data_IF_470907354069
#
_entry.id   IF_470907354069
#
_cell.length_a   1.000
_cell.length_b   1.000
_cell.length_c   1.000
_cell.angle_alpha   90.00
_cell.angle_beta   90.00
_cell.angle_gamma   90.00
#
_symmetry.space_group_name_H-M   'P 1'
#
loop_
_entity.id
_entity.type
_entity.pdbx_description
1 polymer ?
#
# COMPACT_ATOMS: atom_id res chain seq x y z
N UNK A 1 24.13 -10.42 -5.17
CA UNK A 1 23.47 -10.47 -6.75
C UNK A 1 23.58 -9.08 -7.15
N UNK A 2 23.68 -8.67 -8.10
CA UNK A 2 23.21 -7.22 -8.03
C UNK A 2 22.32 -6.27 -7.90
N UNK A 3 21.56 -5.30 -7.13
CA UNK A 3 19.83 -5.23 -7.36
C UNK A 3 19.12 -4.35 -8.20
N UNK A 4 19.99 -4.10 -9.37
CA UNK A 4 19.36 -3.37 -10.65
C UNK A 4 19.39 -4.40 -11.67
N UNK A 5 18.36 -4.34 -12.70
CA UNK A 5 18.65 -4.38 -14.23
C UNK A 5 18.63 -3.57 -15.27
N UNK A 6 19.01 -3.44 -16.44
CA UNK A 6 18.18 -2.64 -17.59
C UNK A 6 17.02 -2.54 -17.56
N UNK A 7 16.29 -1.71 -17.91
CA UNK A 7 15.19 -1.50 -18.39
C UNK A 7 14.80 -1.14 -20.09
N UNK A 8 13.24 -0.86 -20.43
CA UNK A 8 13.32 -0.50 -22.11
C UNK A 8 14.77 0.48 -22.32
N UNK A 9 14.58 1.28 -21.59
CA UNK A 9 15.25 2.95 -22.01
C UNK A 9 16.67 2.39 -21.46
N UNK A 10 17.35 1.59 -21.68
CA UNK A 10 18.95 1.18 -21.12
C UNK A 10 18.66 1.58 -19.58
N UNK A 11 18.40 2.10 -18.65
CA UNK A 11 18.90 2.61 -17.46
C UNK A 11 18.16 2.14 -16.64
N UNK A 12 19.14 1.60 -15.35
CA UNK A 12 18.98 0.86 -14.16
C UNK A 12 17.59 0.73 -13.62
N UNK A 13 16.83 0.16 -13.17
CA UNK A 13 15.46 0.07 -12.21
C UNK A 13 15.67 -1.16 -11.27
N UNK A 14 14.83 -1.43 -10.30
CA UNK A 14 15.21 -2.15 -9.31
C UNK A 14 14.59 -3.26 -9.61
N UNK A 15 15.37 -4.42 -9.98
CA UNK A 15 15.44 -6.04 -10.17
C UNK A 15 14.42 -6.53 -10.15
N UNK A 16 13.30 -6.50 -9.11
CA UNK A 16 11.84 -6.98 -9.21
C UNK A 16 11.03 -6.48 -10.02
N UNK A 17 10.94 -5.21 -10.91
CA UNK A 17 10.30 -4.94 -11.03
C UNK A 17 10.20 -5.57 -12.95
N UNK A 18 11.36 -6.29 -13.69
CA UNK A 18 10.92 -7.17 -14.81
C UNK A 18 10.21 -8.55 -14.46
N UNK A 19 9.74 -9.33 -12.86
CA UNK A 19 9.06 -10.13 -12.78
C UNK A 19 8.05 -10.01 -13.86
N UNK A 20 6.89 -9.05 -13.65
CA UNK A 20 6.20 -9.22 -14.49
C UNK A 20 5.98 -7.91 -15.42
N UNK A 21 5.51 -7.71 -16.96
CA UNK A 21 4.73 -6.63 -18.07
C UNK A 21 4.39 -5.72 -16.96
N UNK A 22 3.80 -5.94 -15.77
CA UNK A 22 2.30 -4.78 -14.89
C UNK A 22 3.52 -4.05 -14.04
N UNK A 23 4.56 -4.66 -13.82
CA UNK A 23 5.66 -4.01 -12.65
C UNK A 23 6.14 -2.92 -12.88
N UNK A 24 6.30 -2.61 -14.28
CA UNK A 24 7.33 -1.91 -14.72
C UNK A 24 6.84 -0.41 -14.88
N UNK A 25 5.51 -0.36 -15.03
CA UNK A 25 4.74 0.91 -14.74
C UNK A 25 4.36 1.53 -13.54
N UNK A 26 3.94 0.10 -12.84
CA UNK A 26 3.99 0.55 -10.97
C UNK A 26 4.88 0.85 -10.44
N UNK A 27 6.64 0.68 -10.45
CA UNK A 27 7.31 0.77 -10.70
C UNK A 27 8.18 2.18 -10.68
N UNK A 28 7.81 2.72 -11.81
CA UNK A 28 8.13 3.78 -12.63
C UNK A 28 7.31 4.98 -11.99
N UNK A 29 6.18 5.09 -11.83
CA UNK A 29 5.21 5.87 -11.74
C UNK A 29 4.63 5.90 -10.27
N UNK A 30 4.29 4.99 -9.57
CA UNK A 30 3.71 4.55 -8.31
C UNK A 30 4.79 4.53 -7.15
N UNK A 31 4.98 3.16 -7.20
CA UNK A 31 5.86 2.19 -6.03
C UNK A 31 7.26 3.55 -5.74
N UNK A 32 7.08 3.69 -4.46
CA UNK A 32 8.00 4.46 -3.40
C UNK A 32 7.61 6.33 -3.61
N UNK A 33 6.53 6.88 -4.51
CA UNK A 33 6.29 8.08 -4.64
C UNK A 33 5.21 8.34 -3.49
N UNK A 34 5.22 9.66 -2.34
CA UNK A 34 4.70 9.79 -1.60
C UNK A 34 3.22 10.49 -1.61
N UNK A 35 2.42 9.45 -0.62
CA UNK A 35 1.15 9.66 -1.12
C UNK A 35 0.13 10.40 0.71
N UNK A 36 -0.62 11.48 0.07
CA UNK A 36 -1.19 11.97 0.81
C UNK A 36 -2.60 12.07 0.93
N UNK A 37 -2.87 11.62 -0.44
CA UNK A 37 -4.45 11.07 -0.53
C UNK A 37 -5.16 9.96 0.78
N UNK A 38 -6.00 10.14 1.25
CA UNK A 38 -6.89 8.61 1.97
C UNK A 38 -7.37 7.87 1.64
N UNK A 39 -7.59 8.72 0.49
CA UNK A 39 -8.42 7.15 -0.25
C UNK A 39 -7.32 6.41 -0.98
N UNK A 40 -6.53 6.57 -1.67
CA UNK A 40 -5.56 5.91 -2.05
C UNK A 40 -4.78 5.37 -1.30
N UNK A 41 -4.46 5.68 0.16
CA UNK A 41 -3.96 5.44 1.52
C UNK A 41 -4.64 3.85 1.29
N UNK A 42 -5.94 4.27 1.85
CA UNK A 42 -6.88 3.13 2.44
C UNK A 42 -7.20 1.89 1.34
N UNK A 43 -6.87 2.46 -0.44
CA UNK A 43 -7.12 1.54 -1.12
C UNK A 43 -5.60 0.35 -1.05
N UNK A 44 -4.93 1.01 -1.16
CA UNK A 44 -3.22 0.63 -1.03
C UNK A 44 -3.34 -0.30 0.02
N UNK A 45 -3.43 -0.20 1.64
CA UNK A 45 -3.66 -1.06 2.77
C UNK A 45 -4.57 -2.05 2.42
N UNK A 46 -5.34 -1.84 1.78
CA UNK A 46 -6.43 -3.12 1.81
C UNK A 46 -6.07 -4.20 0.38
N UNK A 47 -5.29 -3.60 -0.13
CA UNK A 47 -4.81 -4.51 -1.62
C UNK A 47 -3.47 -4.94 -0.63
N UNK A 48 -2.78 -4.39 0.10
CA UNK A 48 -1.82 -5.24 0.37
C UNK A 48 -2.34 -6.59 1.35
N UNK A 49 -3.48 -6.22 2.35
CA UNK A 49 -3.90 -7.29 2.99
C UNK A 49 -4.43 -8.27 2.27
N UNK A 50 -4.76 -8.00 1.27
CA UNK A 50 -5.67 -8.82 0.11
C UNK A 50 -4.68 -10.22 -0.55
N UNK A 51 -2.93 -9.56 -0.41
CA UNK A 51 -2.14 -10.01 -0.94
C UNK A 51 -1.39 -11.29 -0.19
N UNK A 52 -1.64 -11.37 0.68
CA UNK A 52 -1.30 -12.47 1.73
C UNK A 52 -1.94 -13.86 1.37
N UNK A 53 -0.74 -14.40 1.00
CA UNK A 53 -0.64 -16.12 0.51
C UNK A 53 -0.47 -15.90 -1.28
N UNK A 54 -0.55 -14.52 -1.60
CA UNK A 54 -0.62 -14.48 -3.16
C UNK A 54 0.31 -13.65 -3.75
N UNK A 55 0.74 -13.42 -5.11
CA UNK A 55 1.50 -12.86 -5.61
C UNK A 55 1.43 -11.47 -5.45
N UNK A 56 1.87 -10.25 -5.79
CA UNK A 56 1.49 -9.01 -5.26
C UNK A 56 1.02 -8.43 -7.08
N UNK A 57 2.04 -9.78 -8.05
CA UNK A 57 1.23 -9.48 -9.74
C UNK A 57 -0.46 -9.98 -9.69
N UNK A 58 -1.07 -10.95 -9.02
CA UNK A 58 -2.03 -11.40 -8.96
C UNK A 58 -3.18 -10.04 -8.60
N UNK A 59 -2.90 -9.35 -7.33
CA UNK A 59 -3.27 -8.32 -6.94
C UNK A 59 -3.53 -6.82 -7.73
N UNK A 60 -2.39 -6.58 -8.05
CA UNK A 60 -1.66 -5.63 -9.28
C UNK A 60 -2.66 -5.75 -10.61
N UNK A 61 -2.84 -7.17 -10.92
CA UNK A 61 -3.64 -7.50 -12.23
C UNK A 61 -5.43 -7.42 -12.25
N UNK A 62 -5.82 -7.23 -11.23
CA UNK A 62 -7.06 -7.69 -10.39
C UNK A 62 -7.45 -5.98 -9.96
N UNK A 63 -6.55 -5.38 -9.82
CA UNK A 63 -6.93 -3.71 -9.19
C UNK A 63 -7.99 -3.08 -9.39
N UNK A 64 -8.38 -3.13 -11.04
CA UNK A 64 -9.22 -2.42 -11.79
C UNK A 64 -10.21 -3.14 -11.03
N UNK A 65 -10.27 -4.22 -10.94
CA UNK A 65 -11.80 -5.13 -10.69
C UNK A 65 -12.42 -4.77 -9.22
N UNK A 66 -10.99 -4.67 -7.99
CA UNK A 66 -11.04 -4.57 -7.02
C UNK A 66 -11.98 -2.90 -6.74
N UNK A 67 -11.20 -1.80 -7.52
CA UNK A 67 -11.92 -0.74 -7.77
C UNK A 67 -12.92 -0.52 -7.80
N UNK A 68 -13.37 -1.00 -9.11
CA UNK A 68 -15.00 -1.33 -9.40
C UNK A 68 -16.23 -1.69 -8.65
N UNK A 69 -15.21 -3.11 -7.86
CA UNK A 69 -16.35 -4.25 -7.37
C UNK A 69 -16.59 -3.26 -5.43
N UNK A 70 -15.59 -2.30 -5.14
CA UNK A 70 -15.60 -1.51 -3.83
C UNK A 70 -15.37 -0.06 -3.58
N UNK A 71 -16.15 -0.17 -4.92
CA UNK A 71 -16.69 1.83 -5.30
C UNK A 71 -15.27 2.63 -5.48
N UNK A 72 -14.41 2.33 -6.05
CA UNK A 72 -12.80 2.86 -5.83
C UNK A 72 -12.24 3.25 -4.32
N UNK A 73 -12.75 2.39 -3.78
CA UNK A 73 -12.17 2.77 -2.45
C UNK A 73 -12.72 3.75 -1.63
N UNK A 74 -13.57 4.14 -1.92
CA UNK A 74 -14.02 4.86 -1.12
C UNK A 74 -14.62 4.67 0.33
N UNK A 75 -13.93 4.79 1.11
CA UNK A 75 -14.38 3.48 2.71
C UNK A 75 -15.84 4.39 3.57
N UNK A 76 -16.03 5.68 3.00
CA UNK A 76 -17.58 6.10 3.07
C UNK A 76 -18.49 5.51 2.71
N UNK A 77 -18.61 4.78 1.23
CA UNK A 77 -19.56 4.15 0.77
C UNK A 77 -19.34 2.40 1.42
N UNK A 78 -18.19 1.90 1.61
CA UNK A 78 -17.74 0.19 1.87
C UNK A 78 -17.92 0.15 2.99
N UNK A 79 -18.11 1.11 3.86
CA UNK A 79 -18.70 1.56 5.44
C UNK A 79 -19.59 0.79 5.79
N UNK A 80 -20.45 0.59 4.60
CA UNK A 80 -22.28 0.68 4.50
C UNK A 80 -22.09 -0.82 3.77
N UNK A 81 -21.12 -1.10 3.13
CA UNK A 81 -21.82 -2.73 3.06
C UNK A 81 -22.23 -3.54 3.45
N UNK A 82 -23.24 -4.86 3.17
CA UNK A 82 -23.72 -5.83 4.28
C UNK A 82 -23.70 -7.17 4.03
N UNK A 83 -24.06 -7.79 4.04
CA UNK A 83 -23.61 -9.30 4.20
C UNK A 83 -24.30 -9.63 2.44
N UNK A 84 -25.47 -9.25 2.10
CA UNK A 84 -25.78 -9.40 0.71
C UNK A 84 -24.22 -8.97 -0.38
N UNK A 85 -24.05 -7.41 0.14
CA UNK A 85 -22.43 -7.11 -0.45
C UNK A 85 -21.54 -8.22 -0.79
N UNK A 86 -21.41 -8.53 0.59
CA UNK A 86 -19.84 -9.85 0.62
C UNK A 86 -20.28 -11.30 -0.10
N UNK A 87 -21.68 -11.03 -0.13
CA UNK A 87 -22.13 -12.48 -0.91
C UNK A 87 -22.01 -12.23 -2.56
N UNK A 88 -22.52 -11.14 -2.94
CA UNK A 88 -22.25 -10.31 -4.24
C UNK A 88 -20.70 -10.39 -4.57
N UNK A 89 -19.64 -9.96 -3.66
CA UNK A 89 -18.35 -9.42 -4.03
C UNK A 89 -17.84 -11.66 -3.74
N UNK A 90 -18.34 -12.27 -3.19
CA UNK A 90 -18.06 -13.70 -3.17
C UNK A 90 -18.07 -14.61 -4.58
N UNK A 91 -19.41 -14.15 -5.31
CA UNK A 91 -19.67 -13.85 -6.74
C UNK A 91 -18.71 -13.77 -7.88
N UNK A 92 -17.96 -12.51 -7.24
CA UNK A 92 -17.25 -11.93 -8.35
C UNK A 92 -15.76 -12.61 -8.88
N UNK A 93 -15.61 -13.01 -9.85
CA UNK A 93 -14.45 -13.80 -10.67
C UNK A 93 -13.03 -13.23 -10.59
N UNK A 94 -13.06 -11.87 -10.84
CA UNK A 94 -12.71 -10.38 -11.23
C UNK A 94 -11.90 -9.86 -9.84
N UNK A 95 -12.02 -10.41 -9.03
CA UNK A 95 -11.47 -10.15 -7.41
C UNK A 95 -10.87 -11.67 -7.02
N UNK A 96 -10.21 -11.31 -5.45
CA UNK A 96 -10.12 -12.44 -4.81
C UNK A 96 -10.83 -13.10 -3.83
N UNK A 97 -11.80 -14.37 -4.26
CA UNK A 97 -13.16 -14.50 -3.78
C UNK A 97 -12.75 -15.15 -2.03
N UNK A 98 -12.27 -14.69 -1.22
CA UNK A 98 -11.58 -14.66 0.03
C UNK A 98 -12.70 -13.78 1.05
N UNK A 99 -13.77 -14.89 1.53
CA UNK A 99 -14.65 -14.25 2.94
C UNK A 99 -13.96 -13.18 3.93
N UNK A 100 -13.40 -13.47 4.36
CA UNK A 100 -12.34 -12.75 5.65
C UNK A 100 -11.65 -11.44 4.68
N UNK A 101 -10.82 -11.86 4.09
CA UNK A 101 -10.82 -10.47 3.28
C UNK A 101 -11.78 -9.62 2.91
N UNK A 102 -12.80 -10.27 2.32
CA UNK A 102 -13.73 -8.98 1.76
C UNK A 102 -14.30 -8.39 2.57
N UNK A 103 -14.61 -9.03 3.99
CA UNK A 103 -15.22 -8.59 5.35
C UNK A 103 -14.11 -7.50 6.13
N UNK A 104 -12.88 -8.39 6.22
CA UNK A 104 -12.22 -7.19 6.47
C UNK A 104 -11.89 -5.94 5.78
N UNK A 105 -12.04 -5.69 4.63
CA UNK A 105 -12.12 -4.56 3.95
C UNK A 105 -12.96 -3.48 4.88
N UNK A 106 -14.65 -4.06 4.81
CA UNK A 106 -15.51 -3.62 4.99
C UNK A 106 -15.58 -3.19 6.76
N UNK A 107 -15.10 -3.86 7.48
CA UNK A 107 -14.55 -3.47 8.79
C UNK A 107 -13.99 -2.41 8.89
N UNK A 108 -12.30 -2.38 8.15
CA UNK A 108 -11.72 -1.51 7.79
C UNK A 108 -11.82 -0.02 7.32
N UNK A 109 -13.12 -0.09 6.57
CA UNK A 109 -13.67 1.25 5.98
C UNK A 109 -14.28 1.88 6.98
N UNK A 110 -15.02 0.62 8.08
CA UNK A 110 -15.36 1.53 9.27
C UNK A 110 -15.04 2.09 10.04
N UNK A 111 -13.47 1.28 10.21
CA UNK A 111 -12.32 1.90 11.45
C UNK A 111 -11.43 3.38 10.78
N UNK A 112 -11.50 3.37 9.11
CA UNK A 112 -11.08 4.34 8.63
C UNK A 112 -11.64 5.41 9.10
N UNK A 113 -13.10 6.13 8.98
CA UNK A 113 -14.10 6.95 9.25
C UNK A 113 -13.86 6.93 10.54
N UNK A 114 -14.15 6.39 11.66
CA UNK A 114 -13.47 6.78 12.91
C UNK A 114 -12.31 7.31 13.30
N UNK A 115 -11.10 7.06 12.63
CA UNK A 115 -10.00 7.54 12.55
C UNK A 115 -9.72 8.64 12.07
N UNK A 116 -10.37 8.97 10.50
CA UNK A 116 -10.79 10.45 10.15
C UNK A 116 -11.31 11.40 11.07
N UNK A 117 -12.61 10.41 11.81
CA UNK A 117 -13.01 11.88 12.72
C UNK A 117 -12.09 11.94 13.61
N UNK A 118 -10.94 10.90 14.60
CA UNK A 118 -10.58 11.23 15.61
C UNK A 118 -9.08 12.24 14.96
N UNK A 119 -8.59 11.96 13.90
CA UNK A 119 -7.79 12.44 14.06
C UNK A 119 -7.37 13.15 12.39
N UNK A 120 -8.33 13.68 12.04
CA UNK A 120 -8.68 14.50 10.95
C UNK A 120 -8.52 14.14 9.82
N UNK A 121 -7.20 13.30 9.55
CA UNK A 121 -6.79 12.38 7.80
C UNK A 121 -6.58 11.18 8.43
N UNK A 122 -6.51 10.34 7.69
CA UNK A 122 -5.94 8.79 7.13
C UNK A 122 -4.13 8.68 6.79
N UNK A 123 -3.98 10.02 6.22
CA UNK A 123 -2.71 10.80 5.73
C UNK A 123 -2.13 10.95 6.85
N UNK A 124 -2.74 12.00 7.30
CA UNK A 124 -1.94 12.36 8.82
C UNK A 124 -1.54 11.82 9.78
N UNK A 125 -2.61 10.36 10.32
CA UNK A 125 -2.18 9.64 10.90
C UNK A 125 -0.90 8.75 10.53
N UNK A 126 -1.51 8.24 9.37
CA UNK A 126 -0.29 7.41 8.70
C UNK A 126 1.31 8.36 8.56
N UNK A 127 1.78 9.23 8.55
CA UNK A 127 2.51 9.79 7.73
C UNK A 127 3.83 9.92 9.46
N UNK A 128 2.67 10.34 10.93
CA UNK A 128 3.16 9.97 11.61
C UNK A 128 4.47 8.49 11.82
N UNK A 129 4.35 7.86 11.45
CA UNK A 129 4.91 6.75 11.57
C UNK A 129 6.35 6.43 9.94
N UNK A 130 6.55 7.36 9.94
CA UNK A 130 7.69 7.67 8.45
C UNK A 130 9.15 7.33 9.70
N UNK A 131 9.81 6.44 8.68
CA UNK A 131 10.96 6.21 9.55
C UNK A 131 11.96 7.23 9.38
N UNK A 132 13.08 7.13 10.46
CA UNK A 132 14.37 8.35 9.98
C UNK A 132 14.70 7.60 9.21
N UNK A 133 15.11 8.94 8.12
CA UNK A 133 15.69 8.17 6.84
C UNK A 133 17.28 7.71 6.96
N UNK A 134 18.04 8.56 8.40
CA UNK A 134 19.45 8.30 8.74
C UNK A 134 19.45 6.73 9.12
N UNK A 135 18.28 6.02 9.54
CA UNK A 135 18.40 5.18 10.14
C UNK A 135 18.31 3.79 9.42
N UNK A 136 17.72 3.84 8.08
CA UNK A 136 17.14 3.13 6.89
C UNK A 136 18.08 2.05 6.64
N UNK A 137 17.91 0.73 6.83
CA UNK A 137 19.05 -0.35 6.33
C UNK A 137 19.13 -0.10 4.89
N UNK A 138 20.06 -1.12 4.22
CA UNK A 138 20.15 -1.01 3.01
C UNK A 138 18.88 -1.11 1.75
N UNK A 139 18.57 -0.06 1.14
CA UNK A 139 17.24 -0.99 0.16
C UNK A 139 16.75 -2.11 -0.36
N UNK A 140 15.84 -2.60 0.08
CA UNK A 140 15.51 -3.98 -0.41
C UNK A 140 16.13 -4.98 0.50
N UNK A 141 16.20 -4.46 1.35
CA UNK A 141 17.02 -6.07 2.67
C UNK A 141 16.01 -6.44 3.98
N UNK A 142 15.14 -5.61 4.30
CA UNK A 142 14.11 -5.81 5.14
C UNK A 142 12.60 -6.38 4.50
N UNK A 143 12.14 -7.18 5.87
CA UNK A 143 10.43 -6.92 5.08
C UNK A 143 9.60 -6.44 6.82
N UNK A 144 10.45 -5.89 7.49
CA UNK A 144 9.75 -5.02 8.45
C UNK A 144 10.72 -4.11 8.68
N UNK A 145 9.91 -3.18 9.61
CA UNK A 145 10.62 -2.04 10.32
C UNK A 145 10.17 -1.88 11.96
N UNK A 146 10.97 -1.01 12.72
CA UNK A 146 10.16 -0.71 14.15
C UNK A 146 8.88 0.22 13.91
N UNK A 147 8.77 1.27 13.23
CA UNK A 147 8.18 2.16 12.70
C UNK A 147 6.59 0.61 12.09
N UNK A 148 7.01 0.42 10.79
CA UNK A 148 5.84 -0.93 10.65
C UNK A 148 4.92 -1.95 11.85
N UNK A 149 6.03 -2.49 12.32
CA UNK A 149 5.47 -3.47 13.66
C UNK A 149 4.43 -2.11 14.46
N UNK A 150 5.26 -0.69 14.95
CA UNK A 150 4.51 0.07 15.76
C UNK A 150 2.92 0.30 15.10
N UNK A 151 2.68 0.83 13.66
CA UNK A 151 1.78 1.07 13.23
C UNK A 151 0.98 -0.30 13.07
N UNK A 152 1.25 -1.21 12.51
CA UNK A 152 0.77 -2.46 12.61
C UNK A 152 -0.03 -2.84 13.81
N UNK A 153 0.52 -2.52 15.24
CA UNK A 153 0.02 -3.07 16.07
C UNK A 153 -0.90 -1.77 16.74
N UNK A 154 -0.45 -0.27 16.38
CA UNK A 154 -1.88 0.51 16.67
C UNK A 154 -2.98 0.51 15.45
N UNK A 155 -2.92 0.15 14.43
CA UNK A 155 -4.05 -0.23 13.44
C UNK A 155 -4.71 -1.66 14.32
N UNK A 156 -4.25 -2.53 14.23
CA UNK A 156 -4.48 -3.57 15.28
C UNK A 156 -5.46 -3.40 16.60
N UNK A 157 -4.73 -2.14 17.52
CA UNK A 157 -5.39 -2.19 18.39
C UNK A 157 -7.11 -1.66 18.35
N UNK A 158 -6.73 -0.45 17.22
CA UNK A 158 -7.88 0.21 16.63
C UNK A 158 -8.78 -0.67 15.96
N UNK A 159 -8.51 -2.28 15.84
CA UNK A 159 -9.59 -2.94 15.48
C UNK A 159 -9.46 -3.63 13.84
N UNK A 160 -8.52 -2.65 12.75
CA UNK A 160 -8.11 -3.35 11.74
C UNK A 160 -7.92 -4.88 11.47
N UNK A 161 -7.89 -5.22 10.10
CA UNK A 161 -8.08 -6.69 10.09
C UNK A 161 -6.54 -6.47 9.07
N UNK A 162 -6.08 -7.43 8.85
CA UNK A 162 -5.17 -8.11 7.31
C UNK A 162 -4.10 -6.77 7.62
N UNK A 163 -3.79 -6.31 8.69
CA UNK A 163 -2.61 -4.86 8.81
C UNK A 163 -1.36 -5.77 9.43
N UNK A 164 -0.80 -6.93 9.07
CA UNK A 164 0.56 -7.76 9.83
C UNK A 164 1.89 -6.79 9.62
N UNK A 165 2.99 -6.43 10.45
CA UNK A 165 4.06 -5.97 10.32
C UNK A 165 4.51 -5.79 8.57
N UNK A 166 4.90 -7.01 8.14
CA UNK A 166 5.51 -7.41 6.83
C UNK A 166 4.34 -6.69 5.64
N UNK A 167 2.72 -6.48 5.97
CA UNK A 167 1.91 -5.86 5.16
C UNK A 167 1.92 -4.64 5.09
N UNK A 168 2.22 -4.04 6.42
CA UNK A 168 2.50 -2.73 6.92
C UNK A 168 4.00 -2.01 6.34
N UNK A 169 4.79 -2.95 6.11
CA UNK A 169 5.93 -2.42 5.38
C UNK A 169 5.71 -2.36 4.02
N UNK A 170 5.33 -3.36 3.56
CA UNK A 170 5.07 -3.51 1.71
C UNK A 170 4.38 -2.21 1.41
N UNK A 171 3.16 -1.80 2.20
CA UNK A 171 2.20 -0.47 2.30
C UNK A 171 3.37 1.03 2.11
N UNK A 172 4.16 0.79 3.42
CA UNK A 172 4.83 1.53 3.76
C UNK A 172 5.99 2.36 2.39
N UNK A 173 6.55 1.26 2.52
CA UNK A 173 7.73 1.47 1.25
C UNK A 173 6.69 1.74 -0.83
N UNK A 174 5.56 0.84 -0.75
CA UNK A 174 4.96 1.61 -1.79
C UNK A 174 3.99 2.53 -1.94
N UNK A 175 3.76 3.42 -0.79
CA UNK A 175 3.24 4.76 -0.15
C UNK A 175 4.13 5.65 -0.48
N UNK A 176 5.51 5.37 0.04
CA UNK A 176 6.69 6.50 0.00
C UNK A 176 6.64 7.02 1.00
N UNK A 177 6.41 6.40 2.32
CA UNK A 177 7.17 6.99 3.55
C UNK A 177 8.67 5.96 3.36
N UNK A 178 8.78 5.26 2.80
CA UNK A 178 9.94 4.68 2.83
C UNK A 178 10.44 5.00 0.92
N UNK A 179 11.70 5.62 1.30
CA UNK A 179 12.60 5.08 -0.40
C UNK A 179 13.36 3.72 -0.51
N UNK A 180 12.56 2.67 -1.01
CA UNK A 180 13.27 1.51 -0.89
C UNK A 180 13.60 0.96 -2.14
N UNK A 181 13.32 2.18 -2.92
CA UNK A 181 14.25 1.70 -4.67
C UNK A 181 15.79 1.66 -4.55
N UNK A 182 16.44 0.22 -4.83
CA UNK A 182 17.87 -0.28 -5.12
C UNK A 182 18.70 1.32 -5.51
N UNK A 183 19.83 1.30 -5.05
CA UNK A 183 20.61 2.57 -5.10
C UNK A 183 20.96 2.73 -6.35
N UNK A 184 21.51 2.03 -6.91
CA UNK A 184 21.42 2.32 -8.65
C UNK A 184 20.03 2.69 -9.33
N UNK A 185 19.31 2.64 -9.29
CA UNK A 185 17.65 2.82 -9.31
C UNK A 185 17.15 4.28 -10.23
N UNK A 186 17.49 4.19 -11.40
CA UNK A 186 16.55 5.52 -11.46
C UNK A 186 15.80 6.29 -10.97
N UNK A 187 14.71 5.32 -10.84
CA UNK A 187 13.75 6.10 -10.04
C UNK A 187 13.70 6.79 -8.64
N UNK A 188 14.20 6.40 -7.59
CA UNK A 188 15.05 5.72 -6.68
C UNK A 188 15.03 7.99 -6.01
N UNK A 189 16.22 8.27 -7.23
CA UNK A 189 16.17 9.78 -7.52
C UNK A 189 14.64 11.02 -7.43
N UNK A 190 13.90 10.31 -8.48
CA UNK A 190 12.64 10.69 -8.72
C UNK A 190 12.07 10.79 -7.27
N UNK A 191 11.77 9.70 -6.57
CA UNK A 191 11.19 9.59 -5.73
C UNK A 191 11.75 10.33 -4.32
N UNK A 192 13.29 10.58 -4.76
CA UNK A 192 13.58 11.64 -3.59
C UNK A 192 13.37 12.89 -3.67
N UNK A 193 13.38 13.28 -4.55
CA UNK A 193 13.08 14.63 -5.44
C UNK A 193 11.50 14.86 -4.72
N UNK A 194 10.80 13.77 -5.37
CA UNK A 194 8.94 13.88 -5.02
C UNK A 194 8.83 14.25 -2.92
N UNK A 195 9.38 13.49 -2.68
CA UNK A 195 9.94 13.17 -1.36
C UNK A 195 10.23 14.88 -0.41
N UNK A 196 11.15 15.09 -0.67
CA UNK A 196 11.52 16.55 -0.57
C UNK A 196 11.14 17.63 -0.67
N UNK A 197 9.87 17.43 -1.63
CA UNK A 197 9.06 18.26 -1.92
C UNK A 197 7.80 18.37 -1.13
N UNK A 198 7.82 17.10 -0.45
CA UNK A 198 6.31 16.43 -0.08
C UNK A 198 6.50 17.26 1.79
N UNK A 199 5.12 17.93 1.52
CA UNK A 199 4.82 18.26 2.50
C UNK A 199 4.03 17.06 3.64
N UNK A 200 4.54 16.47 4.97
CA UNK A 200 3.75 15.66 5.33
C UNK A 200 2.01 16.81 5.82
N UNK A 201 1.18 15.64 5.59
CA UNK A 201 -0.15 15.97 6.02
C UNK A 201 -0.41 16.10 7.86
N UNK A 202 -0.78 17.35 7.63
CA UNK A 202 -1.20 17.39 9.48
C UNK A 202 -2.64 17.76 9.83
N UNK A 203 -3.20 17.09 11.11
CA UNK A 203 -4.54 17.62 11.54
C UNK A 203 -4.83 18.96 11.38
#
# INVERSE_FOLDING_TARGET
MNTTIAGPDGKPRCRWCSAAPEFLDYHDIEWGFPVDDDFRLFEKLCLEGFQSGLSWRTILVKRENFRKALHYFDYNKIARFTERDVERLLQNEGIVRHRGKIEAVINNAQRAQELVKREGSLAAFIWQYEPNASTLAKPQTLSTSPESVALSKELKKQGWKFVGPTTVYAFMQAMGLINDHAEGCVIREKVAQRRAKFKQPVC
#
